data_IF_488925344101
#
_entry.id   IF_488925344101
#
_cell.length_a   1.000
_cell.length_b   1.000
_cell.length_c   1.000
_cell.angle_alpha   90.00
_cell.angle_beta   90.00
_cell.angle_gamma   90.00
#
_symmetry.space_group_name_H-M   'P 1'
#
loop_
_entity.id
_entity.type
_entity.pdbx_description
1 polymer ?
#
# COMPACT_ATOMS: atom_id res chain seq x y z
N UNK A 1 -3.10 0.23 4.27
CA UNK A 1 -3.08 0.02 5.48
C UNK A 1 -1.57 -0.54 5.78
N UNK A 2 -1.22 0.16 6.83
CA UNK A 2 0.37 -0.46 7.29
C UNK A 2 0.20 -1.31 8.84
N UNK A 3 0.54 -2.58 9.13
CA UNK A 3 0.23 -3.20 10.15
C UNK A 3 1.66 -3.08 10.46
N UNK A 4 2.03 -3.12 11.99
CA UNK A 4 2.96 -2.60 13.01
C UNK A 4 2.85 -3.27 13.90
N UNK A 5 4.10 -3.45 14.83
CA UNK A 5 3.86 -3.46 16.19
C UNK A 5 3.90 -2.32 17.04
N UNK A 6 4.38 -1.11 16.82
CA UNK A 6 4.07 0.22 17.65
C UNK A 6 3.20 0.97 16.79
N UNK A 7 2.69 1.68 17.63
CA UNK A 7 1.77 2.78 16.64
C UNK A 7 2.39 4.13 15.97
N UNK A 8 2.12 4.78 14.74
CA UNK A 8 2.89 4.76 13.83
C UNK A 8 2.28 6.89 13.92
N UNK A 9 2.88 7.53 14.47
CA UNK A 9 3.10 9.20 14.62
C UNK A 9 1.86 9.51 13.40
N UNK A 10 0.46 10.14 13.67
CA UNK A 10 -0.50 10.87 13.01
C UNK A 10 0.29 11.91 12.64
N UNK A 11 -0.36 12.61 11.76
CA UNK A 11 -0.15 13.86 10.77
C UNK A 11 1.37 14.14 10.60
N UNK A 12 2.29 12.91 10.54
CA UNK A 12 3.77 13.06 10.09
C UNK A 12 3.91 12.48 8.86
N UNK A 13 4.61 13.55 7.89
CA UNK A 13 5.37 12.71 6.65
C UNK A 13 5.90 11.72 6.73
N UNK A 14 6.30 10.25 6.06
CA UNK A 14 7.20 9.06 6.61
C UNK A 14 7.81 9.00 4.81
N UNK A 15 8.90 8.09 4.74
CA UNK A 15 9.61 7.96 3.99
C UNK A 15 8.92 6.23 3.82
N UNK A 16 8.18 6.00 3.01
CA UNK A 16 8.48 4.70 2.60
C UNK A 16 8.23 3.81 1.50
N UNK A 17 8.60 2.56 1.73
CA UNK A 17 8.79 1.74 0.25
C UNK A 17 8.16 0.36 0.25
N UNK A 18 7.21 0.14 -1.04
CA UNK A 18 6.89 -0.86 -1.63
C UNK A 18 8.09 -1.85 -1.81
N UNK A 19 7.73 -3.24 -1.68
CA UNK A 19 8.72 -4.09 -2.25
C UNK A 19 7.73 -5.07 -3.09
N UNK A 20 7.91 -5.23 -4.37
CA UNK A 20 7.02 -5.70 -5.24
C UNK A 20 7.47 -6.94 -5.69
N UNK A 21 7.28 -8.14 -5.36
CA UNK A 21 7.89 -9.22 -6.33
C UNK A 21 7.83 -9.64 -7.77
N UNK A 22 8.92 -10.04 -8.32
CA UNK A 22 9.13 -10.14 -9.58
C UNK A 22 9.47 -11.75 -9.95
N UNK A 23 8.98 -11.76 -11.58
CA UNK A 23 9.02 -13.04 -11.70
C UNK A 23 10.35 -14.23 -11.17
N UNK A 24 11.41 -13.32 -11.00
CA UNK A 24 12.71 -14.24 -11.17
C UNK A 24 13.16 -14.18 -9.51
N UNK A 25 12.06 -13.93 -8.51
CA UNK A 25 12.26 -14.25 -7.26
C UNK A 25 12.86 -13.10 -6.17
N UNK A 26 13.64 -11.74 -6.86
CA UNK A 26 13.83 -10.21 -6.48
C UNK A 26 12.69 -9.71 -6.36
N UNK A 27 12.79 -8.42 -5.55
CA UNK A 27 12.10 -7.48 -5.57
C UNK A 27 12.14 -6.02 -6.40
N UNK A 28 11.11 -5.53 -7.07
CA UNK A 28 11.29 -4.08 -6.89
C UNK A 28 11.03 -3.28 -5.83
N UNK A 29 11.72 -2.41 -5.67
CA UNK A 29 11.73 -0.93 -4.71
C UNK A 29 10.64 -0.19 -5.54
N UNK A 30 9.80 0.54 -4.94
CA UNK A 30 9.22 1.73 -4.73
C UNK A 30 9.04 2.30 -4.00
N UNK A 31 10.07 3.76 -3.70
CA UNK A 31 10.04 4.59 -2.95
C UNK A 31 8.65 5.75 -2.60
N UNK A 32 8.25 6.15 -1.57
CA UNK A 32 7.35 7.29 -1.95
C UNK A 32 7.02 7.70 -0.39
N UNK A 33 6.46 9.12 -0.20
CA UNK A 33 6.49 9.58 0.81
C UNK A 33 4.29 9.43 1.07
N UNK A 34 4.77 9.30 2.28
CA UNK A 34 3.29 9.42 2.57
C UNK A 34 2.67 10.19 4.63
N UNK A 35 1.68 10.76 4.45
CA UNK A 35 1.61 10.96 5.67
C UNK A 35 0.69 9.88 6.44
N UNK A 36 0.54 9.76 8.06
CA UNK A 36 0.18 9.23 8.40
C UNK A 36 -1.35 9.79 8.84
N UNK A 37 -2.37 9.37 8.45
CA UNK A 37 -3.57 10.21 8.99
C UNK A 37 -4.54 8.79 10.53
N UNK A 38 -4.22 8.23 11.01
CA UNK A 38 -4.60 7.27 11.80
C UNK A 38 -3.73 6.24 12.22
N UNK A 39 -3.66 6.01 13.64
CA UNK A 39 -2.60 4.62 14.03
C UNK A 39 -3.96 3.88 15.05
N UNK A 40 -4.51 2.48 14.69
CA UNK A 40 -5.28 1.90 15.49
C UNK A 40 -4.81 0.83 16.23
N UNK A 41 -5.34 0.15 17.58
CA UNK A 41 -4.66 -0.46 17.86
C UNK A 41 -5.96 -1.91 16.89
N UNK A 42 -5.22 -3.06 16.36
CA UNK A 42 -5.99 -3.71 15.72
C UNK A 42 -6.61 -4.81 16.56
N UNK A 43 -7.54 -5.99 16.54
CA UNK A 43 -8.55 -7.06 16.94
C UNK A 43 -7.58 -8.07 17.83
N UNK A 44 -6.27 -8.23 17.19
CA UNK A 44 -5.37 -8.57 17.36
C UNK A 44 -4.49 -7.99 18.24
N UNK A 45 -3.88 -8.11 19.59
CA UNK A 45 -3.02 -7.34 21.09
C UNK A 45 -2.08 -7.61 20.00
N UNK A 46 -0.96 -6.42 20.58
CA UNK A 46 -0.52 -5.51 19.93
C UNK A 46 0.37 -5.43 18.90
N UNK A 47 -0.60 -5.10 17.78
CA UNK A 47 -0.71 -4.88 16.02
C UNK A 47 -1.11 -3.85 16.18
N UNK A 48 -0.85 -2.93 15.18
CA UNK A 48 -1.52 -1.69 15.08
C UNK A 48 -1.77 -1.35 13.26
N UNK A 49 -3.12 -1.06 13.22
CA UNK A 49 -3.42 -0.61 11.55
C UNK A 49 -2.83 0.35 11.84
N UNK A 50 -2.37 0.84 10.43
CA UNK A 50 -2.26 2.53 10.23
C UNK A 50 -2.29 2.86 8.71
N UNK A 51 -3.27 3.89 8.49
CA UNK A 51 -3.22 4.47 7.41
C UNK A 51 -3.15 5.70 6.84
N UNK A 52 -2.95 5.78 5.36
CA UNK A 52 -1.68 7.03 4.97
C UNK A 52 -2.75 7.49 3.90
N UNK A 53 -1.83 8.73 3.45
CA UNK A 53 -2.08 8.97 2.27
C UNK A 53 -0.96 10.11 1.51
N UNK A 54 -0.72 9.35 0.43
CA UNK A 54 0.02 9.40 -0.45
C UNK A 54 0.53 10.89 -0.77
N UNK A 55 1.25 12.13 -0.40
CA UNK A 55 1.72 13.05 -0.79
C UNK A 55 2.91 13.15 -2.19
N UNK A 56 3.68 12.16 -2.08
CA UNK A 56 4.97 12.05 -2.98
C UNK A 56 4.91 10.73 -3.78
N UNK A 57 4.86 10.40 -4.86
CA UNK A 57 5.42 9.15 -5.59
C UNK A 57 5.65 9.24 -6.74
N UNK A 58 6.38 7.88 -7.52
CA UNK A 58 7.36 8.20 -8.59
C UNK A 58 6.17 7.85 -9.24
N UNK A 59 6.44 7.70 -10.92
CA UNK A 59 5.49 7.18 -12.18
C UNK A 59 4.65 5.50 -11.59
N UNK A 60 6.26 4.32 -11.43
CA UNK A 60 5.86 3.17 -10.95
C UNK A 60 4.70 2.67 -9.71
N UNK A 61 4.61 4.07 -9.13
CA UNK A 61 3.60 3.79 -8.05
C UNK A 61 2.16 3.53 -8.97
N UNK A 62 1.97 5.03 -9.34
CA UNK A 62 0.48 5.12 -10.16
C UNK A 62 0.46 3.40 -11.05
N UNK A 63 1.38 3.28 -11.51
CA UNK A 63 0.99 2.24 -12.68
C UNK A 63 0.83 1.15 -11.50
N UNK A 64 1.42 0.50 -10.81
CA UNK A 64 1.07 -0.07 -9.89
C UNK A 64 -0.10 -0.57 -9.68
N UNK A 65 -0.58 1.07 -9.03
CA UNK A 65 -2.37 1.20 -8.48
C UNK A 65 -3.13 0.73 -9.61
N UNK A 66 -2.77 1.39 -11.04
CA UNK A 66 -3.42 0.94 -11.93
C UNK A 66 -4.09 -0.45 -12.59
N UNK A 67 -2.12 -1.22 -12.47
CA UNK A 67 -2.46 -2.34 -12.47
C UNK A 67 -3.39 -3.27 -11.47
N UNK A 68 -3.20 -3.33 -10.16
CA UNK A 68 -4.43 -3.65 -9.30
C UNK A 68 -5.70 -3.29 -9.41
N UNK A 69 -6.06 -1.91 -9.95
CA UNK A 69 -7.71 -1.44 -10.21
C UNK A 69 -7.87 -2.64 -11.55
N UNK A 70 -7.11 -2.81 -12.16
CA UNK A 70 -7.53 -3.82 -13.88
C UNK A 70 -7.84 -5.16 -12.92
N UNK A 71 -6.49 -5.73 -12.38
CA UNK A 71 -7.00 -6.74 -11.82
C UNK A 71 -7.85 -7.37 -11.28
N UNK A 72 -8.22 -6.24 -10.19
CA UNK A 72 -9.09 -6.60 -8.74
C UNK A 72 -11.08 -6.38 -9.63
N UNK A 73 -10.85 -5.80 -11.11
CA UNK A 73 -12.15 -5.26 -11.29
C UNK A 73 -12.93 -6.67 -12.13
N UNK A 74 -13.83 -6.58 -11.55
CA UNK A 74 -14.90 -7.67 -12.55
C UNK A 74 -15.32 -6.99 -14.21
N UNK A 75 -14.41 -6.90 -14.78
CA UNK A 75 -15.30 -6.56 -15.92
C UNK A 75 -16.23 -7.93 -16.53
N UNK A 76 -17.59 -6.75 -17.01
CA UNK A 76 -18.80 -7.57 -17.16
C UNK A 76 -18.80 -8.50 -18.80
N UNK A 77 -17.91 -8.03 -19.53
CA UNK A 77 -17.63 -8.66 -20.52
C UNK A 77 -17.03 -10.41 -20.82
N UNK A 78 -16.43 -10.52 -19.22
CA UNK A 78 -15.36 -11.83 -19.27
C UNK A 78 -16.47 -12.67 -18.59
N UNK A 79 -17.86 -12.35 -18.58
CA UNK A 79 -19.44 -13.18 -18.10
C UNK A 79 -19.69 -13.82 -19.12
N UNK A 80 -18.77 -14.40 -19.96
CA UNK A 80 -19.67 -15.66 -21.29
C UNK A 80 -18.24 -15.83 -22.18
N UNK A 81 -17.73 -17.49 -21.69
CA UNK A 81 -16.91 -17.99 -22.42
C UNK A 81 -17.42 -19.85 -21.89
#
# INVERSE_FOLDING_TARGET
MLISQLPMMVDVAFELRLKIPTVDGDFQAVDFTATCLWSHEDINPQHYDSGFSVAEAPVEYGQLINALLQYFSFDPLQASA
#
